data_IF_622687845470
#
_entry.id   IF_622687845470
#
_cell.length_a   1.000
_cell.length_b   1.000
_cell.length_c   1.000
_cell.angle_alpha   90.00
_cell.angle_beta   90.00
_cell.angle_gamma   90.00
#
_symmetry.space_group_name_H-M   'P 1'
#
loop_
_entity.id
_entity.type
_entity.pdbx_description
1 polymer ?
#
# COMPACT_ATOMS: atom_id res chain seq x y z
N UNK A 1 5.09 -22.00 12.05
CA UNK A 1 5.17 -20.45 11.65
C UNK A 1 4.48 -19.30 12.62
N UNK A 2 5.94 -18.52 13.19
CA UNK A 2 5.42 -17.92 14.54
C UNK A 2 4.45 -16.43 14.13
N UNK A 3 3.15 -16.59 15.00
CA UNK A 3 1.95 -15.47 14.87
C UNK A 3 2.01 -14.04 13.94
N UNK A 4 3.45 -13.36 14.57
CA UNK A 4 3.98 -12.29 14.43
C UNK A 4 4.52 -12.37 12.96
N UNK A 5 5.27 -13.59 12.30
CA UNK A 5 5.19 -13.24 10.73
C UNK A 5 4.26 -13.25 10.00
N UNK A 6 3.11 -14.45 10.52
CA UNK A 6 2.00 -14.22 9.59
C UNK A 6 1.46 -12.91 9.35
N UNK A 7 1.57 -12.26 10.44
CA UNK A 7 0.56 -10.60 10.86
C UNK A 7 1.78 -9.46 9.55
N UNK A 8 3.32 -10.39 10.15
CA UNK A 8 4.21 -8.98 8.81
C UNK A 8 3.84 -9.41 7.51
N UNK A 9 3.68 -10.60 7.06
CA UNK A 9 2.68 -10.78 6.05
C UNK A 9 1.67 -10.06 4.97
N UNK A 10 0.90 -10.10 6.41
CA UNK A 10 -0.59 -9.83 5.68
C UNK A 10 -0.43 -8.16 6.09
N UNK A 11 0.58 -7.52 6.81
CA UNK A 11 0.62 -6.15 6.60
C UNK A 11 1.53 -5.56 5.04
N UNK A 12 2.58 -6.32 5.24
CA UNK A 12 3.36 -6.10 3.66
C UNK A 12 1.97 -6.85 2.09
N UNK A 13 1.24 -6.81 2.62
CA UNK A 13 0.49 -6.96 1.52
C UNK A 13 -0.57 -5.93 1.41
N UNK A 14 -0.75 -5.58 2.72
CA UNK A 14 -1.50 -3.98 2.15
C UNK A 14 -0.67 -3.03 1.51
N UNK A 15 0.45 -3.09 2.03
CA UNK A 15 1.50 -2.09 1.23
C UNK A 15 1.71 -1.99 -0.31
N UNK A 16 1.53 -3.75 -0.77
CA UNK A 16 1.66 -4.03 -2.10
C UNK A 16 0.44 -3.25 -2.81
N UNK A 17 -0.96 -3.67 -2.34
CA UNK A 17 -2.45 -3.39 -3.12
C UNK A 17 -1.78 -1.60 -2.78
N UNK A 18 -1.28 -1.07 -1.73
CA UNK A 18 -1.68 0.81 -1.80
C UNK A 18 -0.33 0.88 -3.19
N UNK A 19 0.53 0.20 -3.15
CA UNK A 19 1.56 0.03 -4.44
C UNK A 19 1.35 0.13 -5.79
N UNK A 20 0.19 -0.82 -5.92
CA UNK A 20 -0.50 -1.44 -7.26
C UNK A 20 -1.19 -0.28 -7.50
N UNK A 21 -2.60 0.45 -6.24
CA UNK A 21 -3.36 1.17 -6.32
C UNK A 21 -2.45 2.89 -6.62
N UNK A 22 -1.35 2.96 -6.14
CA UNK A 22 -0.77 4.42 -6.82
C UNK A 22 -0.32 4.05 -8.02
N UNK A 23 0.07 3.22 -9.05
CA UNK A 23 0.61 3.35 -10.06
C UNK A 23 -0.62 3.31 -10.89
N UNK A 24 -1.64 2.35 -10.77
CA UNK A 24 -3.11 2.99 -11.51
C UNK A 24 -3.72 4.10 -10.99
N UNK A 25 -3.82 5.15 -10.15
CA UNK A 25 -3.91 5.94 -10.10
C UNK A 25 -3.64 6.68 -10.82
N UNK A 26 -1.88 6.83 -11.10
CA UNK A 26 -1.19 7.86 -12.14
C UNK A 26 -1.49 7.42 -13.37
N UNK A 27 -1.57 6.24 -13.63
CA UNK A 27 -2.53 5.63 -15.15
C UNK A 27 -3.74 6.32 -15.86
N UNK A 28 -4.53 6.67 -14.69
CA UNK A 28 -5.57 6.67 -15.07
C UNK A 28 -5.61 8.44 -14.96
N UNK A 29 -4.88 9.43 -14.30
CA UNK A 29 -4.59 10.48 -13.82
C UNK A 29 -3.95 11.22 -15.48
N UNK A 30 -3.22 10.31 -15.66
CA UNK A 30 -2.15 10.43 -16.62
C UNK A 30 -2.99 10.62 -18.57
N UNK A 31 -4.06 9.79 -18.20
CA UNK A 31 -4.88 9.35 -19.47
C UNK A 31 -5.98 10.15 -19.54
N UNK A 32 -6.20 11.14 -18.41
CA UNK A 32 -7.29 12.12 -18.34
C UNK A 32 -8.77 11.50 -18.42
N UNK A 33 -9.46 10.53 -18.34
CA UNK A 33 -10.58 9.92 -18.16
C UNK A 33 -10.40 9.10 -16.49
N UNK A 34 -10.24 9.02 -15.59
CA UNK A 34 -10.63 8.40 -14.40
C UNK A 34 -11.87 7.86 -14.21
N UNK A 35 -11.90 6.71 -14.11
CA UNK A 35 -13.08 6.06 -14.08
C UNK A 35 -13.92 6.24 -12.63
N UNK A 36 -13.10 6.36 -11.35
CA UNK A 36 -13.41 6.80 -10.32
C UNK A 36 -13.91 8.47 -9.96
N UNK A 37 -13.48 9.02 -11.06
CA UNK A 37 -13.35 10.85 -11.75
C UNK A 37 -11.75 11.11 -10.66
N UNK A 38 -11.96 12.30 -11.26
CA UNK A 38 -10.65 13.09 -10.44
C UNK A 38 -10.68 13.58 -8.88
N UNK A 39 -11.23 13.94 -8.71
CA UNK A 39 -11.56 13.95 -7.27
C UNK A 39 -10.79 12.63 -6.14
N UNK A 40 -11.65 11.57 -6.55
CA UNK A 40 -11.53 10.16 -5.98
C UNK A 40 -10.23 9.89 -6.49
N UNK A 41 -9.78 9.46 -7.28
CA UNK A 41 -8.46 9.05 -7.77
C UNK A 41 -7.40 9.96 -7.35
N UNK A 42 -7.70 10.98 -6.98
CA UNK A 42 -6.41 11.93 -6.20
C UNK A 42 -6.19 11.60 -5.11
N UNK A 43 -7.54 11.84 -4.40
CA UNK A 43 -7.77 11.18 -3.01
C UNK A 43 -6.58 9.95 -2.59
N UNK A 44 -7.24 8.45 -3.61
CA UNK A 44 -6.75 7.43 -3.47
C UNK A 44 -5.29 7.58 -3.31
N UNK A 45 -4.38 8.50 -4.77
CA UNK A 45 -2.99 8.22 -5.11
C UNK A 45 -2.40 9.34 -3.90
N UNK A 46 -3.16 10.10 -2.89
CA UNK A 46 -2.32 11.23 -1.60
C UNK A 46 -2.33 10.25 -0.92
N UNK A 47 -3.41 9.00 -0.52
CA UNK A 47 -3.52 7.98 0.59
C UNK A 47 -2.90 7.04 0.71
N UNK A 48 -2.58 6.32 -0.56
CA UNK A 48 -1.37 5.29 -1.18
C UNK A 48 -0.49 5.74 -0.26
N UNK A 49 0.41 6.38 -0.72
CA UNK A 49 1.47 6.69 -0.34
C UNK A 49 2.22 6.92 1.15
N UNK A 50 1.23 7.04 2.34
CA UNK A 50 1.50 7.05 3.59
C UNK A 50 0.92 5.91 3.82
N UNK A 51 0.07 5.25 3.33
CA UNK A 51 -0.90 3.76 3.71
C UNK A 51 0.55 2.63 3.33
N UNK A 52 1.18 3.02 2.31
CA UNK A 52 2.32 2.08 1.95
C UNK A 52 3.51 2.09 2.52
N UNK A 53 3.81 3.07 2.69
CA UNK A 53 5.19 3.47 3.76
C UNK A 53 5.23 3.16 5.24
N UNK A 54 4.05 3.41 5.63
CA UNK A 54 3.82 3.04 7.16
C UNK A 54 3.42 1.38 7.21
N UNK A 55 2.80 1.13 6.07
CA UNK A 55 2.56 -0.59 6.15
C UNK A 55 3.86 -1.39 6.00
N UNK A 56 4.74 -1.15 4.92
CA UNK A 56 5.93 -1.35 4.61
C UNK A 56 7.02 -1.37 6.51
N UNK A 57 7.52 -0.30 6.64
CA UNK A 57 8.27 0.18 8.03
C UNK A 57 7.02 -0.83 9.08
N UNK A 58 6.09 -0.93 9.27
CA UNK A 58 5.76 -2.06 10.47
C UNK A 58 5.74 -3.00 9.97
N UNK A 59 5.09 -3.69 8.82
CA UNK A 59 5.72 -5.40 8.27
C UNK A 59 7.16 -5.93 8.63
N UNK A 60 8.59 -4.98 7.74
CA UNK A 60 9.59 -5.14 7.92
C UNK A 60 10.19 -4.71 9.99
N UNK A 61 9.62 -3.96 10.68
CA UNK A 61 9.92 -4.14 12.13
C UNK A 61 9.26 -5.77 13.01
N UNK A 62 8.09 -5.79 12.46
CA UNK A 62 7.53 -7.04 12.71
C UNK A 62 8.08 -8.34 12.26
N UNK A 63 8.50 -8.16 10.84
CA UNK A 63 9.37 -9.51 10.36
C UNK A 63 10.92 -9.80 11.07
N UNK A 64 11.12 -8.56 11.45
CA UNK A 64 12.30 -8.69 12.21
C UNK A 64 12.27 -9.48 13.38
N UNK A 65 11.13 -8.43 14.19
CA UNK A 65 10.98 -9.37 15.59
C UNK A 65 10.96 -11.11 15.63
N UNK A 66 9.86 -11.14 14.71
CA UNK A 66 10.13 -12.93 14.29
C UNK A 66 10.94 -13.28 13.91
N UNK A 67 11.94 -12.73 13.64
CA UNK A 67 13.59 -13.64 12.95
C UNK A 67 14.36 -13.25 14.71
N UNK A 68 13.85 -12.84 15.73
CA UNK A 68 15.01 -13.37 17.23
C UNK A 68 14.29 -13.77 18.06
#
# INVERSE_FOLDING_TARGET
>A
MSPDYIKAQLILLISIVAGIAFVGCIYELSYGAPDFGFAVTWAILIASIPTGVYSFIKAVSLARKSMQ
#
